data_IF_125546409330
#
_entry.id   IF_125546409330
#
_cell.length_a   1.000
_cell.length_b   1.000
_cell.length_c   1.000
_cell.angle_alpha   90.00
_cell.angle_beta   90.00
_cell.angle_gamma   90.00
#
_symmetry.space_group_name_H-M   'P 1'
#
loop_
_entity.id
_entity.type
_entity.pdbx_description
1 polymer ?
#
# COMPACT_ATOMS: atom_id res chain seq x y z
N UNK A 1 3.51 -17.18 -35.28
CA UNK A 1 2.74 -18.11 -35.72
C UNK A 1 1.47 -18.05 -34.76
N UNK A 2 1.19 -18.96 -33.58
CA UNK A 2 0.07 -19.18 -33.34
C UNK A 2 0.14 -17.85 -31.63
N UNK A 3 0.97 -17.31 -31.45
CA UNK A 3 1.35 -16.04 -30.31
C UNK A 3 0.30 -14.57 -31.45
N UNK A 4 0.72 -14.86 -32.29
CA UNK A 4 0.26 -13.64 -33.23
C UNK A 4 -1.14 -13.64 -33.54
N UNK A 5 -2.16 -14.88 -33.36
CA UNK A 5 -3.36 -15.33 -33.52
C UNK A 5 -3.90 -15.00 -32.23
N UNK A 6 -3.37 -15.15 -31.10
CA UNK A 6 -4.14 -15.02 -29.38
C UNK A 6 -4.31 -13.21 -29.57
N UNK A 7 -2.56 -12.50 -29.48
CA UNK A 7 -2.50 -11.51 -29.65
C UNK A 7 -3.04 -10.67 -30.73
N UNK A 8 -3.92 -10.85 -31.59
CA UNK A 8 -4.79 -10.48 -32.65
C UNK A 8 -6.28 -10.40 -31.93
N UNK A 9 -6.40 -11.18 -31.23
CA UNK A 9 -7.54 -11.28 -31.21
C UNK A 9 -8.32 -10.37 -29.89
N UNK A 10 -7.09 -9.65 -28.89
CA UNK A 10 -7.47 -8.64 -28.13
C UNK A 10 -7.16 -7.25 -29.30
N UNK A 11 -7.89 -7.08 -28.90
CA UNK A 11 -8.61 -5.96 -29.96
C UNK A 11 -7.34 -4.46 -30.05
N UNK A 12 -6.66 -4.22 -30.78
CA UNK A 12 -5.49 -3.18 -31.08
C UNK A 12 -6.06 -1.81 -29.56
N UNK A 13 -7.34 -1.70 -30.07
CA UNK A 13 -7.98 -0.63 -28.97
C UNK A 13 -8.00 -1.13 -27.48
N UNK A 14 -7.67 -1.87 -27.14
CA UNK A 14 -7.83 -2.69 -25.31
C UNK A 14 -6.01 -2.78 -25.17
N UNK A 15 -5.52 -2.85 -26.23
CA UNK A 15 -3.74 -3.01 -25.32
C UNK A 15 -3.10 -1.39 -25.54
N UNK A 16 -3.92 -0.41 -26.29
CA UNK A 16 -3.72 1.28 -26.21
C UNK A 16 -4.18 1.48 -25.21
N UNK A 17 -5.33 1.18 -24.46
CA UNK A 17 -5.63 1.83 -23.34
C UNK A 17 -5.06 1.44 -22.46
N UNK A 18 -3.99 0.48 -22.57
CA UNK A 18 -3.41 -0.50 -21.61
C UNK A 18 -1.42 0.38 -21.27
N UNK A 19 -1.37 1.51 -22.44
CA UNK A 19 -0.31 1.80 -22.88
C UNK A 19 0.79 1.39 -23.58
N UNK A 20 -0.04 0.28 -24.38
CA UNK A 20 0.78 -0.75 -24.75
C UNK A 20 0.84 -0.37 -25.87
N UNK A 21 1.46 0.64 -26.76
CA UNK A 21 1.59 0.90 -28.52
C UNK A 21 2.58 0.25 -29.32
N UNK A 22 3.10 -0.82 -28.79
CA UNK A 22 4.03 -2.47 -29.45
C UNK A 22 4.32 -3.53 -28.54
N UNK A 23 3.15 -4.42 -29.02
CA UNK A 23 3.34 -5.67 -28.17
C UNK A 23 4.58 -6.60 -28.84
N UNK A 24 5.60 -6.46 -29.96
CA UNK A 24 6.44 -7.15 -30.29
C UNK A 24 7.63 -6.39 -29.74
N UNK A 25 7.66 -5.55 -29.40
CA UNK A 25 8.77 -4.37 -28.64
C UNK A 25 8.40 -5.31 -27.01
N UNK A 26 7.70 -5.75 -26.33
CA UNK A 26 7.67 -6.07 -25.19
C UNK A 26 7.86 -8.06 -24.96
N UNK A 27 8.27 -8.38 -26.42
CA UNK A 27 7.93 -9.77 -26.28
C UNK A 27 9.81 -10.27 -26.75
N UNK A 28 10.21 -9.19 -27.93
CA UNK A 28 11.60 -9.08 -28.30
C UNK A 28 12.18 -8.76 -27.38
N UNK A 29 11.82 -7.87 -26.34
CA UNK A 29 12.99 -7.12 -25.33
C UNK A 29 12.52 -6.60 -23.99
N UNK A 30 11.59 -7.38 -22.83
CA UNK A 30 10.89 -7.20 -21.95
C UNK A 30 11.43 -5.48 -21.08
N UNK A 31 10.60 -4.77 -21.20
CA UNK A 31 10.90 -3.83 -19.99
C UNK A 31 10.77 -4.23 -18.87
N UNK A 32 11.55 -4.03 -18.29
CA UNK A 32 11.01 -4.75 -16.78
C UNK A 32 10.97 -3.92 -15.80
N UNK A 33 10.89 -2.76 -16.32
CA UNK A 33 10.37 -1.51 -15.41
C UNK A 33 8.64 -1.19 -16.00
N UNK A 34 8.12 -1.93 -16.94
CA UNK A 34 7.01 -2.04 -17.04
C UNK A 34 6.48 -3.09 -16.52
N UNK A 35 5.49 -3.34 -15.66
CA UNK A 35 4.56 -4.13 -15.12
C UNK A 35 4.11 -4.26 -16.26
N UNK A 36 3.11 -4.23 -17.25
CA UNK A 36 2.66 -4.95 -18.24
C UNK A 36 2.90 -5.51 -19.21
N UNK A 37 4.45 -5.24 -19.85
CA UNK A 37 4.98 -5.95 -20.69
C UNK A 37 5.46 -7.16 -20.06
N UNK A 38 5.86 -7.07 -18.74
CA UNK A 38 5.96 -8.30 -17.59
C UNK A 38 4.98 -9.29 -17.48
N UNK A 39 3.74 -8.68 -17.20
CA UNK A 39 2.65 -9.74 -17.62
C UNK A 39 2.32 -10.29 -18.85
N UNK A 40 2.85 -9.10 -19.54
CA UNK A 40 2.73 -10.29 -21.08
C UNK A 40 3.77 -11.32 -21.22
N UNK A 41 5.27 -10.98 -20.99
CA UNK A 41 5.77 -11.54 -21.17
C UNK A 41 6.13 -13.05 -20.09
N UNK A 42 5.02 -13.75 -19.10
CA UNK A 42 4.91 -14.40 -17.94
C UNK A 42 3.40 -15.38 -18.89
N UNK A 43 2.82 -14.43 -19.46
CA UNK A 43 1.73 -15.31 -20.35
C UNK A 43 1.91 -15.81 -21.39
N UNK A 44 2.86 -15.14 -22.63
CA UNK A 44 3.17 -15.83 -23.31
C UNK A 44 4.40 -16.91 -23.45
N UNK A 45 4.78 -17.38 -22.04
CA UNK A 45 5.90 -18.03 -21.78
C UNK A 45 4.69 -19.66 -20.82
N UNK A 46 3.68 -18.81 -20.96
CA UNK A 46 2.99 -19.75 -19.93
C UNK A 46 2.01 -21.62 -20.67
N UNK A 47 2.72 -22.54 -20.81
CA UNK A 47 1.79 -23.77 -21.24
C UNK A 47 0.55 -23.52 -21.72
N UNK A 48 0.49 -24.14 -23.03
CA UNK A 48 -1.46 -23.48 -23.46
C UNK A 48 -2.29 -24.86 -22.74
N UNK A 49 -2.26 -25.29 -21.58
CA UNK A 49 -3.34 -25.94 -20.69
C UNK A 49 -4.26 -25.51 -19.64
N UNK A 50 -3.51 -23.84 -19.63
CA UNK A 50 -3.82 -23.30 -18.01
C UNK A 50 -4.91 -21.96 -18.42
N UNK A 51 -5.08 -21.69 -19.75
CA UNK A 51 -5.85 -20.45 -20.19
C UNK A 51 -6.63 -19.89 -19.67
N UNK A 52 -7.73 -20.42 -18.56
CA UNK A 52 -8.43 -20.11 -17.70
C UNK A 52 -8.21 -19.67 -16.25
N UNK A 53 -6.79 -20.16 -15.72
CA UNK A 53 -6.35 -19.40 -14.38
C UNK A 53 -5.41 -18.51 -15.15
N UNK A 54 -5.41 -18.32 -16.86
CA UNK A 54 -4.19 -17.17 -17.12
C UNK A 54 -5.09 -15.81 -16.99
N UNK A 55 -5.97 -16.25 -17.73
CA UNK A 55 -7.37 -15.20 -17.43
C UNK A 55 -7.62 -14.81 -16.13
N UNK A 56 -7.76 -15.91 -15.18
CA UNK A 56 -8.00 -15.72 -14.16
C UNK A 56 -7.00 -14.49 -13.22
N UNK A 57 -5.49 -14.58 -13.42
CA UNK A 57 -4.74 -13.98 -13.36
C UNK A 57 -4.26 -12.76 -13.81
N UNK A 58 -4.59 -12.36 -14.82
CA UNK A 58 -4.63 -11.48 -16.08
C UNK A 58 -5.64 -10.75 -14.95
N UNK A 59 -6.95 -10.86 -15.25
CA UNK A 59 -8.18 -10.55 -14.53
C UNK A 59 -7.92 -9.53 -13.16
N UNK A 60 -7.22 -10.48 -12.44
CA UNK A 60 -7.01 -10.56 -10.74
C UNK A 60 -5.75 -9.16 -11.18
N UNK A 61 -5.01 -8.75 -11.87
CA UNK A 61 -3.81 -8.11 -12.12
C UNK A 61 -4.38 -6.89 -13.14
N UNK A 62 -5.10 -6.73 -13.93
CA UNK A 62 -6.16 -6.03 -14.49
C UNK A 62 -6.78 -5.18 -13.10
N UNK A 63 -7.54 -5.23 -12.52
CA UNK A 63 -8.24 -5.06 -11.30
C UNK A 63 -7.26 -4.86 -10.32
N UNK A 64 -6.17 -5.21 -9.97
CA UNK A 64 -5.24 -5.07 -9.05
C UNK A 64 -4.72 -3.03 -9.87
N UNK A 65 -4.51 -3.09 -10.89
CA UNK A 65 -3.97 -2.70 -11.61
C UNK A 65 -4.66 -1.12 -12.26
N UNK A 66 -6.08 -1.80 -12.46
CA UNK A 66 -6.56 -0.59 -12.58
C UNK A 66 -7.18 0.19 -10.86
N UNK A 67 -7.03 -0.68 -9.76
CA UNK A 67 -7.14 0.00 -8.43
C UNK A 67 -5.86 0.60 -7.99
N UNK A 68 -5.30 0.27 -8.49
CA UNK A 68 -3.48 1.12 -8.28
C UNK A 68 -3.22 2.54 -9.12
N UNK A 69 -4.25 2.44 -10.42
CA UNK A 69 -4.50 3.56 -11.15
C UNK A 69 -4.82 5.10 -10.21
N UNK A 70 -6.09 4.45 -9.36
CA UNK A 70 -6.82 5.69 -9.64
C UNK A 70 -7.18 6.30 -7.62
N UNK A 71 -7.12 5.73 -6.51
CA UNK A 71 -7.39 6.10 -5.65
C UNK A 71 -6.05 6.47 -4.84
N UNK A 72 -5.96 8.53 -5.16
CA UNK A 72 -4.23 8.43 -4.17
C UNK A 72 -5.29 10.29 -3.77
N UNK A 73 -6.08 10.27 -3.04
CA UNK A 73 -6.85 11.52 -2.96
C UNK A 73 -5.71 12.27 -2.38
N UNK A 74 -6.16 13.88 -2.83
CA UNK A 74 -5.85 14.99 -1.10
C UNK A 74 -6.19 14.59 0.24
N UNK A 75 -5.78 14.10 1.08
CA UNK A 75 -6.50 13.73 2.39
C UNK A 75 -6.49 14.91 3.37
N UNK A 76 -8.29 15.09 3.22
CA UNK A 76 -8.57 15.79 4.36
C UNK A 76 -8.61 15.84 6.00
N UNK A 77 -8.19 16.56 7.03
CA UNK A 77 -7.95 16.68 8.37
C UNK A 77 -9.12 17.24 8.84
N UNK A 78 -10.25 16.46 9.78
CA UNK A 78 -11.41 16.90 9.88
C UNK A 78 -11.42 16.91 11.33
N UNK A 79 -12.93 16.20 11.61
CA UNK A 79 -12.74 16.26 13.54
C UNK A 79 -12.30 15.18 13.87
N UNK A 80 -12.02 13.69 13.22
CA UNK A 80 -11.31 12.51 13.09
C UNK A 80 -9.68 12.88 13.20
N UNK A 81 -8.93 13.39 12.73
CA UNK A 81 -7.52 14.05 13.08
C UNK A 81 -7.52 14.27 14.70
N UNK A 82 -8.37 15.57 14.72
CA UNK A 82 -8.23 15.39 16.17
C UNK A 82 -8.58 14.67 17.05
N UNK A 83 -9.50 13.59 16.63
CA UNK A 83 -9.44 12.10 17.83
C UNK A 83 -8.57 11.59 17.68
N UNK A 84 -7.70 11.23 16.07
CA UNK A 84 -6.20 10.04 15.97
C UNK A 84 -5.28 11.14 16.72
N UNK A 85 -5.17 12.28 16.83
CA UNK A 85 -3.96 12.92 17.67
C UNK A 85 -3.60 12.64 19.22
N UNK A 86 -5.24 12.69 19.73
CA UNK A 86 -5.26 12.10 20.83
C UNK A 86 -4.97 10.66 21.36
N UNK A 87 -4.72 9.73 19.93
CA UNK A 87 -4.62 8.53 20.35
C UNK A 87 -3.03 8.31 20.21
N UNK A 88 -2.39 9.19 19.30
CA UNK A 88 -0.93 8.67 18.32
C UNK A 88 -0.03 9.74 18.54
N UNK A 89 -0.10 10.52 19.32
CA UNK A 89 0.72 11.68 20.04
C UNK A 89 1.29 11.85 21.59
N UNK A 90 2.81 11.67 21.94
CA UNK A 90 3.22 12.06 23.17
C UNK A 90 2.25 12.87 24.31
N UNK A 91 1.70 12.20 25.20
CA UNK A 91 0.66 12.55 25.55
C UNK A 91 -0.45 12.95 25.55
N UNK A 92 -1.21 12.39 24.80
CA UNK A 92 -2.29 12.61 24.25
C UNK A 92 -2.97 11.37 25.14
N UNK A 93 -4.58 12.25 25.36
CA UNK A 93 -5.56 12.11 26.29
C UNK A 93 -6.23 10.35 26.50
N UNK A 94 -5.84 10.00 24.79
CA UNK A 94 -6.42 8.50 24.54
C UNK A 94 -5.30 7.42 24.54
N UNK A 95 -3.77 7.91 24.42
CA UNK A 95 -2.54 6.85 24.15
C UNK A 95 -3.11 5.75 25.34
N UNK A 96 -3.28 4.49 25.09
CA UNK A 96 -2.89 3.40 25.25
C UNK A 96 -2.04 2.72 25.08
N UNK A 97 -1.76 1.17 25.35
CA UNK A 97 -0.28 0.31 25.36
C UNK A 97 -0.45 -0.67 23.73
N UNK A 98 -1.49 -0.05 23.38
CA UNK A 98 -1.84 -0.64 21.98
C UNK A 98 -1.62 0.49 20.74
N UNK A 99 -1.28 2.04 21.18
CA UNK A 99 -1.06 3.18 20.33
C UNK A 99 0.13 3.35 19.96
N UNK A 100 0.75 2.97 18.58
CA UNK A 100 2.45 3.41 18.36
C UNK A 100 2.27 5.15 18.25
N UNK A 101 3.52 5.82 18.23
CA UNK A 101 3.19 7.31 19.11
C UNK A 101 3.94 8.05 17.86
N UNK A 102 3.32 8.81 17.01
CA UNK A 102 4.13 9.38 16.38
C UNK A 102 5.54 10.37 16.98
N UNK A 103 6.39 10.14 16.65
CA UNK A 103 7.69 10.95 16.64
C UNK A 103 8.59 11.00 15.58
N UNK A 104 9.85 11.67 16.02
CA UNK A 104 10.77 12.03 14.75
C UNK A 104 10.75 13.23 14.64
N UNK A 105 12.07 13.87 13.42
CA UNK A 105 12.02 15.10 12.78
C UNK A 105 11.07 14.95 12.22
N UNK A 106 10.47 14.22 10.98
CA UNK A 106 9.61 14.29 9.67
C UNK A 106 7.93 14.56 10.20
N UNK A 107 8.31 14.42 11.23
CA UNK A 107 6.56 14.25 11.64
C UNK A 107 6.72 15.50 12.71
N UNK A 108 7.31 16.63 13.23
CA UNK A 108 7.82 17.03 14.67
C UNK A 108 6.53 18.05 14.07
N UNK A 109 5.26 18.49 14.63
CA UNK A 109 4.38 18.85 14.49
C UNK A 109 3.42 18.76 12.97
N UNK A 110 2.49 19.09 13.56
CA UNK A 110 1.24 18.96 12.26
C UNK A 110 1.08 19.44 11.21
N UNK A 111 1.73 20.25 10.11
CA UNK A 111 2.06 20.34 8.98
C UNK A 111 3.69 19.47 8.79
N UNK A 112 4.03 19.01 9.26
CA UNK A 112 5.16 18.05 8.67
C UNK A 112 4.04 16.27 8.91
N UNK A 113 3.37 16.15 10.09
CA UNK A 113 2.96 14.82 10.51
C UNK A 113 1.82 14.61 9.18
N UNK A 114 1.02 15.80 8.65
CA UNK A 114 -0.10 15.74 7.05
C UNK A 114 0.76 15.71 6.46
N UNK A 115 2.01 16.31 5.91
CA UNK A 115 2.91 16.02 4.32
C UNK A 115 2.92 14.65 4.79
N UNK A 116 3.41 14.30 5.86
CA UNK A 116 3.79 13.02 6.15
C UNK A 116 2.91 11.75 5.65
N UNK A 117 1.33 11.74 6.24
CA UNK A 117 0.43 10.89 5.42
C UNK A 117 0.28 10.98 4.38
N UNK A 118 0.19 12.30 3.39
CA UNK A 118 -0.06 12.38 2.16
C UNK A 118 1.08 11.73 1.41
N UNK A 119 2.30 12.06 1.65
CA UNK A 119 3.38 11.41 0.62
C UNK A 119 2.89 9.71 1.47
N UNK A 120 2.48 9.08 2.36
CA UNK A 120 2.21 7.76 2.12
C UNK A 120 1.04 7.42 1.69
N UNK A 121 0.29 7.84 1.59
CA UNK A 121 -1.32 7.78 0.30
C UNK A 121 -0.76 7.93 -1.04
N UNK A 122 0.43 8.99 -1.64
CA UNK A 122 0.99 9.17 -3.32
C UNK A 122 1.73 7.56 -3.11
N UNK A 123 2.52 7.13 -2.26
CA UNK A 123 3.77 6.31 -2.58
C UNK A 123 3.01 4.75 -2.65
N UNK A 124 2.34 4.69 -1.22
CA UNK A 124 1.42 3.33 -0.62
C UNK A 124 0.68 3.00 -1.84
N UNK A 125 0.50 1.41 -2.36
CA UNK A 125 -0.41 0.88 -2.80
C UNK A 125 -1.33 0.91 -2.27
N UNK A 126 -2.80 1.25 -2.78
CA UNK A 126 -3.77 1.37 -2.06
C UNK A 126 -4.62 -0.13 -1.77
N UNK A 127 -5.28 -0.53 -1.12
CA UNK A 127 -5.48 -1.40 -0.55
C UNK A 127 -7.08 -1.66 0.63
N UNK A 128 -8.35 -2.00 0.03
CA UNK A 128 -9.41 -2.02 0.66
C UNK A 128 -9.35 -2.25 1.69
N UNK A 129 -10.25 -1.48 2.55
CA UNK A 129 -10.08 -1.89 4.37
C UNK A 129 -11.35 -2.97 4.27
N UNK A 130 -10.42 -4.03 4.73
CA UNK A 130 -11.51 -4.89 4.74
C UNK A 130 -11.52 -5.34 6.56
N UNK A 131 -12.90 -6.12 6.59
CA UNK A 131 -12.93 -6.17 7.87
C UNK A 131 -14.24 -6.46 8.84
N UNK A 132 -15.04 -6.63 9.55
CA UNK A 132 -16.14 -6.26 10.35
C UNK A 132 -15.50 -5.09 11.90
N UNK A 133 -16.41 -4.14 11.87
CA UNK A 133 -16.24 -3.60 13.20
C UNK A 133 -16.81 -4.55 14.81
N UNK A 134 -16.34 -3.80 15.49
CA UNK A 134 -17.43 -4.30 16.68
C UNK A 134 -18.71 -4.71 17.03
N UNK A 135 -18.91 -3.29 16.11
CA UNK A 135 -20.82 -3.60 15.76
C UNK A 135 -21.36 -4.29 14.86
N UNK A 136 -20.47 -5.07 14.16
CA UNK A 136 -21.08 -6.20 12.98
C UNK A 136 -21.14 -5.38 11.32
N UNK A 137 -20.69 -3.74 12.01
CA UNK A 137 -20.71 -3.61 10.38
C UNK A 137 -19.34 -3.64 9.32
N UNK A 138 -18.97 -3.46 8.16
CA UNK A 138 -18.67 -3.54 7.38
C UNK A 138 -17.37 -2.61 7.39
N UNK A 139 -15.99 -2.27 7.46
CA UNK A 139 -15.44 -1.55 7.31
C UNK A 139 -14.93 -1.54 5.47
N UNK A 140 -15.09 -0.12 5.79
CA UNK A 140 -14.99 0.94 4.48
C UNK A 140 -14.12 1.72 4.80
N UNK A 141 -13.39 2.17 3.15
CA UNK A 141 -12.48 2.99 2.69
C UNK A 141 -10.78 2.60 2.43
N UNK A 142 -10.18 2.76 2.54
CA UNK A 142 -8.51 2.59 2.28
C UNK A 142 -7.13 2.87 2.92
N UNK A 143 -6.49 1.63 2.63
CA UNK A 143 -5.69 1.60 3.60
C UNK A 143 -3.92 1.96 2.52
N UNK A 144 -3.27 2.47 3.32
CA UNK A 144 -2.30 3.14 2.57
C UNK A 144 -0.87 2.66 3.60
N UNK A 145 -0.32 1.43 2.93
CA UNK A 145 1.34 1.24 4.42
C UNK A 145 2.16 1.76 2.90
N UNK A 146 3.23 2.80 3.80
CA UNK A 146 4.31 3.20 3.28
C UNK A 146 5.86 2.61 4.14
N UNK A 147 7.09 2.51 3.62
CA UNK A 147 8.24 2.53 4.11
C UNK A 147 9.06 3.79 3.74
N UNK A 148 9.40 4.76 4.81
CA UNK A 148 9.94 6.15 4.06
C UNK A 148 11.70 5.58 4.41
N UNK A 149 12.15 4.51 4.25
CA UNK A 149 13.85 4.30 4.88
C UNK A 149 14.25 4.81 5.62
N UNK A 150 15.15 3.89 5.97
CA UNK A 150 16.27 5.02 7.22
C UNK A 150 16.78 6.06 6.32
N UNK A 151 17.43 7.19 7.34
CA UNK A 151 17.25 7.62 8.56
C UNK A 151 15.28 8.32 9.02
N UNK A 152 14.52 8.26 8.04
CA UNK A 152 13.32 8.57 8.09
C UNK A 152 11.95 8.10 8.98
N UNK A 153 12.64 7.84 9.78
CA UNK A 153 11.41 7.81 11.60
C UNK A 153 10.54 8.32 11.63
N UNK A 154 9.44 7.60 11.41
CA UNK A 154 7.84 8.20 11.74
C UNK A 154 7.56 8.57 13.21
N UNK A 155 8.02 6.96 13.48
CA UNK A 155 7.39 6.75 15.06
C UNK A 155 7.72 5.98 15.89
N UNK A 156 7.31 5.75 16.96
CA UNK A 156 7.68 4.25 18.26
C UNK A 156 6.81 3.38 17.70
N UNK A 157 6.84 2.08 17.93
CA UNK A 157 5.42 1.15 18.03
C UNK A 157 4.81 1.16 19.33
N UNK A 158 3.48 0.45 19.23
CA UNK A 158 3.02 0.12 20.67
C UNK A 158 3.58 -0.32 21.63
N UNK A 159 3.37 -0.21 22.73
CA UNK A 159 4.09 -0.67 23.59
C UNK A 159 3.85 -2.23 23.69
N UNK A 160 2.49 -3.05 23.31
CA UNK A 160 2.03 -3.99 22.96
C UNK A 160 2.90 -4.51 21.89
N UNK A 161 2.90 -4.40 21.00
CA UNK A 161 3.67 -4.72 19.77
C UNK A 161 5.23 -4.57 20.65
N UNK A 162 6.28 -3.97 21.10
CA UNK A 162 7.12 -4.19 22.06
C UNK A 162 7.72 -5.23 22.56
N UNK A 163 6.69 -5.46 23.21
CA UNK A 163 6.74 -6.74 24.43
C UNK A 163 6.26 -7.41 23.69
N UNK A 164 5.18 -7.88 22.35
CA UNK A 164 4.56 -8.90 22.13
C UNK A 164 5.72 -9.49 21.72
N UNK A 165 6.50 -8.70 20.60
CA UNK A 165 7.99 -9.23 20.13
C UNK A 165 9.96 -9.34 20.58
N UNK A 166 9.37 -8.60 21.89
CA UNK A 166 10.65 -8.77 22.55
C UNK A 166 11.60 -7.67 22.42
N UNK A 167 11.08 -6.35 21.56
CA UNK A 167 11.88 -4.93 20.75
C UNK A 167 12.71 -4.11 21.74
N UNK A 168 13.59 -4.04 21.51
CA UNK A 168 14.57 -3.09 22.53
C UNK A 168 14.93 -2.19 21.21
N UNK A 169 15.83 -1.05 22.21
CA UNK A 169 16.57 0.29 21.62
C UNK A 169 15.88 0.56 20.20
N UNK A 170 16.39 0.90 19.35
CA UNK A 170 16.00 1.80 17.88
C UNK A 170 15.31 0.41 17.43
N UNK A 171 15.01 -0.99 17.73
CA UNK A 171 14.15 -1.98 17.36
C UNK A 171 12.47 -1.18 17.19
N UNK A 172 12.56 -0.58 18.52
CA UNK A 172 11.28 0.32 18.96
C UNK A 172 10.38 1.64 18.12
N UNK A 173 11.65 1.53 17.23
CA UNK A 173 11.22 2.97 16.20
C UNK A 173 11.12 2.31 14.86
N UNK A 174 10.21 3.21 13.96
CA UNK A 174 9.65 2.23 12.81
C UNK A 174 9.66 3.88 11.27
N UNK A 175 10.06 3.56 10.98
CA UNK A 175 9.97 4.34 9.10
C UNK A 175 8.77 4.02 8.66
N UNK A 176 7.91 2.56 8.65
CA UNK A 176 6.75 2.19 8.50
C UNK A 176 6.09 2.90 9.39
N UNK A 177 4.85 3.62 8.03
CA UNK A 177 3.21 4.27 8.43
C UNK A 177 2.42 3.43 7.42
N UNK A 178 1.25 3.26 8.32
CA UNK A 178 -0.18 3.09 7.98
C UNK A 178 -1.28 4.27 8.09
N UNK A 179 -2.18 4.76 6.76
CA UNK A 179 -3.06 5.57 6.83
C UNK A 179 -3.84 5.17 6.30
N UNK A 180 -5.30 5.10 7.18
CA UNK A 180 -6.67 4.56 7.07
C UNK A 180 -7.49 6.20 6.36
N UNK A 181 -7.81 5.90 5.44
CA UNK A 181 -8.72 7.05 4.61
C UNK A 181 -10.18 6.32 5.16
N UNK A 182 -11.02 7.33 4.84
CA UNK A 182 -12.60 6.77 4.75
C UNK A 182 -12.76 7.24 3.08
N UNK A 183 -14.36 6.48 2.58
CA UNK A 183 -14.23 6.43 1.55
C UNK A 183 -13.98 7.78 0.75
N UNK A 184 -14.34 8.43 1.06
CA UNK A 184 -14.44 10.18 0.47
C UNK A 184 -13.41 10.53 0.88
N UNK A 185 -12.00 10.26 0.94
CA UNK A 185 -10.28 10.71 1.01
C UNK A 185 -10.13 11.16 2.49
N UNK A 186 -11.46 11.31 3.33
CA UNK A 186 -10.80 11.82 5.03
C UNK A 186 -10.06 11.28 5.80
N UNK A 187 -8.96 11.70 6.38
CA UNK A 187 -8.46 10.88 6.43
C UNK A 187 -9.60 9.96 8.20
N UNK A 188 -9.12 9.12 8.07
CA UNK A 188 -10.00 7.68 9.63
C UNK A 188 -9.00 7.70 10.78
N UNK A 189 -8.00 7.46 10.07
CA UNK A 189 -6.98 7.02 11.26
C UNK A 189 -5.06 7.08 10.54
N UNK A 190 -4.51 6.90 11.38
CA UNK A 190 -3.21 6.58 11.32
C UNK A 190 -2.39 5.86 12.23
N UNK A 191 -0.98 4.79 12.27
CA UNK A 191 -0.39 4.67 13.12
C UNK A 191 1.27 4.28 12.30
N UNK A 192 2.03 4.75 13.12
CA UNK A 192 3.56 3.63 13.25
C UNK A 192 3.14 2.28 13.11
N UNK A 193 3.69 1.92 12.39
CA UNK A 193 4.09 0.00 12.09
C UNK A 193 5.01 -0.66 12.02
N UNK A 194 4.98 -1.78 12.68
CA UNK A 194 6.69 -2.95 12.43
C UNK A 194 6.86 -3.03 11.05
N UNK A 195 7.60 -2.96 10.84
CA UNK A 195 8.17 -3.41 9.59
C UNK A 195 8.06 -5.10 9.40
N UNK A 196 7.77 -5.23 8.63
CA UNK A 196 8.06 -6.94 8.14
C UNK A 196 8.55 -7.73 7.57
N UNK A 197 9.21 -8.47 8.16
CA UNK A 197 10.12 -9.20 7.18
C UNK A 197 12.05 -8.55 7.57
N UNK A 198 12.23 -7.39 8.82
CA UNK A 198 13.28 -7.05 9.23
C UNK A 198 13.09 -8.62 10.86
N UNK A 199 13.04 -9.21 10.24
CA UNK A 199 13.30 -10.62 11.12
C UNK A 199 14.65 -10.43 11.28
N UNK A 200 15.32 -10.17 12.93
CA UNK A 200 16.18 -10.12 13.85
C UNK A 200 15.97 -11.89 13.99
N UNK A 201 16.68 -12.89 13.47
CA UNK A 201 17.07 -14.31 13.54
C UNK A 201 17.87 -14.05 15.25
N UNK A 202 17.13 -14.17 15.99
CA UNK A 202 18.04 -14.30 17.28
C UNK A 202 19.24 -15.67 16.73
N UNK A 203 20.11 -14.41 17.07
CA UNK A 203 21.60 -15.50 16.99
C UNK A 203 21.95 -16.75 18.57
#
# INVERSE_FOLDING_TARGET
MLAEEFLNGVSQGYLAALGIEDIQACTDKPDVTNESCQAIALAAAAPLGRAKKLKDAIDAVDKAAQASKVFRPVVTFGDDYVEFLKKHRSGGERVDEYKGIFEGKYVKGEARLQARLQDAVNRGTPRRNWGTNPDGSKRDGWVYDWDFGEPNYVGKLSEYEVKKYGLTGDQTRTTMLRVILNEDGSLRTAHPLRKMGSEILPE
#
